data_IF_871686168583
#
_entry.id   IF_871686168583
#
_cell.length_a   1.000
_cell.length_b   1.000
_cell.length_c   1.000
_cell.angle_alpha   90.00
_cell.angle_beta   90.00
_cell.angle_gamma   90.00
#
_symmetry.space_group_name_H-M   'P 1'
#
loop_
_entity.id
_entity.type
_entity.pdbx_description
1 polymer ?
#
# COMPACT_ATOMS: atom_id res chain seq x y z
N UNK A 1 4.44 6.73 8.80
CA UNK A 1 2.76 6.51 9.25
C UNK A 1 2.27 5.78 10.41
N UNK A 2 1.94 6.33 11.17
CA UNK A 2 1.41 5.79 12.25
C UNK A 2 0.61 4.41 12.55
N UNK A 3 0.42 3.25 13.04
CA UNK A 3 0.71 1.69 12.50
C UNK A 3 -0.52 1.63 13.99
N UNK A 4 -1.77 1.74 13.61
CA UNK A 4 -2.79 1.48 14.33
C UNK A 4 -2.71 0.03 15.25
N UNK A 5 -3.16 -0.18 16.00
CA UNK A 5 -3.55 -1.44 16.82
C UNK A 5 -4.86 -1.89 16.30
N UNK A 6 -4.98 -3.47 16.40
CA UNK A 6 -5.82 -4.13 15.84
C UNK A 6 -7.62 -3.58 16.44
N UNK A 7 -7.49 -3.23 17.75
CA UNK A 7 -8.93 -2.19 18.30
C UNK A 7 -9.23 -1.49 17.92
N UNK A 8 -7.94 -0.32 17.69
CA UNK A 8 -8.72 0.49 16.49
C UNK A 8 -8.89 0.32 15.30
N UNK A 9 -8.20 -0.71 14.48
CA UNK A 9 -8.84 -0.91 13.36
C UNK A 9 -10.39 -1.74 13.93
N UNK A 10 -10.52 -2.24 14.39
CA UNK A 10 -11.94 -2.94 14.58
C UNK A 10 -12.96 -1.35 14.87
N UNK A 11 -12.49 -0.73 15.93
CA UNK A 11 -13.46 0.67 16.33
C UNK A 11 -13.98 1.27 14.56
N UNK A 12 -12.87 1.69 13.82
CA UNK A 12 -13.19 2.13 12.18
C UNK A 12 -13.67 1.59 11.52
N UNK A 13 -13.95 -0.19 11.83
CA UNK A 13 -14.51 -0.78 10.95
C UNK A 13 -16.14 -0.74 11.35
N UNK A 14 -16.36 -0.81 12.67
CA UNK A 14 -17.73 -0.80 13.72
C UNK A 14 -18.28 0.61 13.17
N UNK A 15 -17.98 1.58 13.12
CA UNK A 15 -17.95 3.21 12.42
C UNK A 15 -18.35 3.09 11.31
N UNK A 16 -17.98 2.52 10.31
CA UNK A 16 -17.91 2.45 8.67
C UNK A 16 -19.26 1.70 8.82
N UNK A 17 -19.35 0.24 9.59
CA UNK A 17 -21.03 0.17 9.13
C UNK A 17 -21.75 0.44 9.91
N UNK A 18 -22.27 0.85 11.22
CA UNK A 18 -23.17 1.37 11.59
C UNK A 18 -23.48 2.73 10.72
N UNK A 19 -22.35 3.52 10.50
CA UNK A 19 -22.62 4.57 9.60
C UNK A 19 -23.48 4.72 8.00
N UNK A 20 -22.84 3.27 7.71
CA UNK A 20 -23.24 3.08 6.43
C UNK A 20 -24.94 2.04 6.24
N UNK A 21 -25.22 2.00 7.77
CA UNK A 21 -26.52 1.47 8.09
C UNK A 21 -27.74 2.71 8.56
N UNK A 22 -27.48 3.53 8.43
CA UNK A 22 -28.08 4.90 9.12
C UNK A 22 -28.12 6.30 8.61
N UNK A 23 -26.99 6.42 7.86
CA UNK A 23 -26.80 7.57 6.58
C UNK A 23 -26.66 6.93 5.21
N UNK A 24 -27.92 7.62 4.43
CA UNK A 24 -28.54 7.07 3.01
C UNK A 24 -26.74 7.62 2.34
N UNK A 25 -25.88 6.70 1.39
CA UNK A 25 -24.63 6.82 0.66
C UNK A 25 -24.03 7.41 1.52
N UNK A 26 -23.91 6.61 2.21
CA UNK A 26 -22.36 7.34 2.97
C UNK A 26 -21.00 7.10 2.74
N UNK A 27 -20.45 6.41 2.07
CA UNK A 27 -19.53 5.73 1.36
C UNK A 27 -18.79 7.09 0.43
N UNK A 28 -19.72 7.89 -0.26
CA UNK A 28 -19.64 8.85 -0.89
C UNK A 28 -19.79 10.12 -0.37
N UNK A 29 -19.64 10.18 1.10
CA UNK A 29 -18.98 11.37 1.74
C UNK A 29 -17.94 11.01 2.38
N UNK A 30 -17.08 9.85 1.88
CA UNK A 30 -15.80 9.34 2.13
C UNK A 30 -14.77 10.45 1.40
N UNK A 31 -13.97 10.91 1.66
CA UNK A 31 -12.72 11.15 0.56
C UNK A 31 -12.03 10.43 0.82
N UNK A 32 -11.60 9.58 -0.05
CA UNK A 32 -9.87 8.37 0.71
C UNK A 32 -9.06 9.05 -0.27
N UNK A 33 -7.56 9.43 0.63
CA UNK A 33 -6.48 9.92 0.07
C UNK A 33 -5.06 8.71 0.21
N UNK A 34 -4.75 8.64 -0.52
CA UNK A 34 -3.27 7.75 -0.41
C UNK A 34 -1.72 8.77 -1.09
N UNK A 35 -0.90 7.97 -0.62
CA UNK A 35 0.53 8.72 -0.83
C UNK A 35 1.15 6.95 -1.92
N UNK A 36 1.40 7.46 -3.01
CA UNK A 36 2.24 6.13 -3.97
C UNK A 36 3.79 5.96 -4.19
N UNK A 37 4.51 5.53 -4.37
CA UNK A 37 5.86 5.76 -4.90
C UNK A 37 6.35 4.61 -6.39
N UNK A 38 6.26 5.60 -7.66
CA UNK A 38 6.57 4.70 -8.49
C UNK A 38 7.59 4.88 -9.31
N UNK A 39 8.36 3.61 -9.28
CA UNK A 39 9.91 3.77 -9.61
C UNK A 39 10.14 4.08 -11.39
N UNK A 40 10.80 5.08 -11.73
CA UNK A 40 10.76 5.13 -12.88
C UNK A 40 11.54 4.70 -13.85
N UNK A 41 12.66 4.04 -13.12
CA UNK A 41 13.77 2.94 -14.20
C UNK A 41 13.11 1.04 -13.82
N UNK A 42 12.00 0.72 -13.44
CA UNK A 42 11.52 -0.52 -13.29
C UNK A 42 12.31 -1.44 -12.03
N UNK A 43 12.23 -0.56 -11.17
CA UNK A 43 13.23 -1.16 -10.36
C UNK A 43 12.06 -1.74 -9.24
N UNK A 44 12.22 -3.16 -9.28
CA UNK A 44 11.59 -3.92 -8.45
C UNK A 44 12.26 -4.27 -6.94
N UNK A 45 11.26 -3.43 -5.99
CA UNK A 45 11.08 -3.56 -3.93
C UNK A 45 11.61 -4.99 -4.23
N UNK A 46 12.50 -4.93 -3.50
CA UNK A 46 13.42 -6.32 -2.92
C UNK A 46 12.62 -7.25 -2.54
N UNK A 47 11.54 -6.76 -1.78
CA UNK A 47 10.40 -8.10 -0.82
C UNK A 47 9.83 -8.20 -2.22
N UNK A 48 9.76 -8.26 -3.16
CA UNK A 48 8.79 -8.61 -4.41
C UNK A 48 9.85 -9.67 -5.72
N UNK A 49 11.52 -9.18 -5.08
CA UNK A 49 12.07 -9.66 -6.07
C UNK A 49 12.20 -11.18 -5.66
N UNK A 50 11.66 -12.40 -6.32
CA UNK A 50 11.31 -13.49 -5.83
C UNK A 50 11.97 -14.09 -7.57
N UNK A 51 13.31 -15.32 -7.05
CA UNK A 51 13.85 -15.67 -7.68
C UNK A 51 13.73 -17.30 -7.65
N UNK A 52 13.09 -18.40 -8.40
CA UNK A 52 12.69 -19.46 -8.43
C UNK A 52 13.56 -20.35 -9.26
N UNK A 53 14.52 -21.26 -8.42
CA UNK A 53 15.03 -22.38 -9.21
C UNK A 53 15.38 -24.33 -8.09
N UNK A 54 15.11 -24.94 -8.50
CA UNK A 54 15.65 -26.02 -8.47
C UNK A 54 16.63 -26.39 -7.44
N UNK A 55 17.51 -25.87 -7.36
CA UNK A 55 18.63 -25.77 -6.67
C UNK A 55 19.14 -23.98 -6.25
N UNK A 56 19.38 -23.71 -5.18
CA UNK A 56 20.29 -22.58 -4.93
C UNK A 56 20.90 -21.96 -6.45
N UNK A 57 19.95 -20.38 -7.11
CA UNK A 57 20.56 -20.18 -7.87
C UNK A 57 21.53 -18.98 -8.00
N UNK A 58 22.41 -19.12 -6.55
CA UNK A 58 23.42 -17.92 -6.67
C UNK A 58 23.30 -16.46 -7.59
N UNK A 59 22.21 -16.29 -7.93
CA UNK A 59 21.90 -15.14 -8.59
C UNK A 59 21.49 -14.09 -7.87
N UNK A 60 22.50 -12.88 -8.28
CA UNK A 60 22.22 -11.41 -7.71
C UNK A 60 21.80 -10.38 -8.79
N UNK A 61 20.78 -9.59 -8.26
CA UNK A 61 20.49 -8.36 -8.74
C UNK A 61 20.60 -7.70 -8.53
N UNK A 62 21.75 -7.00 -8.78
CA UNK A 62 21.85 -5.29 -8.67
C UNK A 62 21.05 -4.29 -8.79
N UNK A 63 21.09 -3.69 -7.99
CA UNK A 63 19.79 -2.51 -7.78
C UNK A 63 20.55 -1.32 -7.63
N UNK A 64 20.32 -0.22 -8.31
CA UNK A 64 20.43 1.52 -7.62
C UNK A 64 20.57 1.63 -6.54
N UNK A 65 21.16 2.06 -5.51
CA UNK A 65 20.88 2.31 -3.93
C UNK A 65 19.41 3.55 -4.02
N UNK A 66 20.08 4.39 -5.09
CA UNK A 66 18.93 5.29 -5.08
C UNK A 66 17.83 5.40 -6.61
N UNK A 67 17.33 4.62 -6.58
CA UNK A 67 16.55 4.51 -7.97
C UNK A 67 15.59 5.93 -7.98
N UNK A 68 15.65 6.38 -9.39
CA UNK A 68 14.80 7.24 -9.49
C UNK A 68 13.13 6.99 -8.94
N UNK A 69 12.62 7.89 -8.48
CA UNK A 69 10.93 7.53 -7.88
C UNK A 69 10.08 8.86 -8.23
N UNK A 70 8.62 8.70 -8.42
CA UNK A 70 8.04 9.65 -8.30
C UNK A 70 7.25 9.45 -7.11
N UNK A 71 6.93 10.53 -6.32
CA UNK A 71 6.01 10.29 -5.48
C UNK A 71 4.71 10.99 -5.60
N UNK A 72 3.34 10.03 -6.02
CA UNK A 72 2.33 10.86 -6.24
C UNK A 72 1.33 11.19 -4.83
N UNK A 73 0.82 12.04 -4.51
CA UNK A 73 -0.35 11.51 -3.91
C UNK A 73 -1.91 11.83 -4.54
N UNK A 74 -3.07 10.98 -4.16
CA UNK A 74 -4.24 11.47 -4.53
C UNK A 74 -5.17 11.06 -3.52
N UNK A 75 -6.05 11.58 -3.80
CA UNK A 75 -7.42 12.21 -3.10
C UNK A 75 -8.68 11.71 -4.37
N UNK A 76 -9.72 10.73 -3.77
CA UNK A 76 -10.82 10.22 -4.45
C UNK A 76 -12.38 9.99 -3.59
#
# INVERSE_FOLDING_TARGET
MIRLTPEQRFQIVQFYFENNGSVRNFHKRILFSDEAHFWLNGYVNKQNCRIWSEANPQVYVETPLHPEKLTVWCAL
#
